data_IF_780856135970
#
_entry.id   IF_780856135970
#
_cell.length_a   1.000
_cell.length_b   1.000
_cell.length_c   1.000
_cell.angle_alpha   90.00
_cell.angle_beta   90.00
_cell.angle_gamma   90.00
#
_symmetry.space_group_name_H-M   'P 1'
#
loop_
_entity.id
_entity.type
_entity.pdbx_description
1 polymer ?
#
# COMPACT_ATOMS: atom_id res chain seq x y z
N UNK A 1 2.66 -10.28 -15.84
CA UNK A 1 1.59 -9.24 -15.21
C UNK A 1 1.99 -8.71 -14.23
N UNK A 2 1.58 -9.58 -13.68
CA UNK A 2 1.28 -9.86 -11.95
C UNK A 2 1.96 -8.69 -10.91
N UNK A 3 3.32 -8.52 -11.29
CA UNK A 3 4.69 -7.59 -11.17
C UNK A 3 3.43 -6.59 -11.20
N UNK A 4 3.23 -5.89 -12.23
CA UNK A 4 3.27 -4.65 -12.94
C UNK A 4 1.52 -3.80 -12.23
N UNK A 5 0.95 -4.95 -11.68
CA UNK A 5 -0.04 -4.36 -11.03
C UNK A 5 -0.16 -4.10 -9.87
N UNK A 6 0.60 -5.21 -9.29
CA UNK A 6 0.73 -5.13 -7.26
C UNK A 6 2.22 -3.41 -7.53
N UNK A 7 2.99 -3.29 -8.76
CA UNK A 7 3.84 -1.66 -8.44
C UNK A 7 2.54 -0.28 -8.72
N UNK A 8 1.82 -0.78 -9.43
CA UNK A 8 0.93 0.19 -9.83
C UNK A 8 0.11 0.37 -8.21
N UNK A 9 -0.32 -0.67 -7.61
CA UNK A 9 -0.84 -0.11 -6.13
C UNK A 9 0.10 0.14 -5.13
N UNK A 10 1.22 -0.31 -5.34
CA UNK A 10 2.06 0.68 -4.57
C UNK A 10 2.42 1.57 -4.45
N UNK A 11 2.05 2.30 -5.98
CA UNK A 11 2.24 3.75 -6.33
C UNK A 11 1.32 4.49 -5.69
N UNK A 12 0.31 3.69 -5.92
CA UNK A 12 -1.55 4.06 -5.47
C UNK A 12 -1.44 4.78 -3.99
N UNK A 13 -0.99 3.24 -3.35
CA UNK A 13 -0.88 3.69 -1.86
C UNK A 13 0.14 4.33 -1.39
N UNK A 14 1.08 5.45 -1.70
CA UNK A 14 2.33 6.25 -1.93
C UNK A 14 1.64 7.54 -1.80
N UNK A 15 0.78 7.31 -3.22
CA UNK A 15 0.11 8.51 -3.40
C UNK A 15 -0.74 9.04 -2.15
N UNK A 16 -2.10 8.14 -1.57
CA UNK A 16 -2.91 8.12 -0.62
C UNK A 16 -2.24 8.80 0.55
N UNK A 17 -1.26 8.10 0.44
CA UNK A 17 -0.19 8.22 2.31
C UNK A 17 0.35 9.77 2.14
N UNK A 18 0.99 10.13 0.93
CA UNK A 18 0.61 12.07 1.04
C UNK A 18 -0.52 12.61 0.95
N UNK A 19 -1.14 12.16 -0.07
CA UNK A 19 -2.92 13.28 0.45
C UNK A 19 -3.24 12.91 1.93
N UNK A 20 -3.09 11.58 2.34
CA UNK A 20 -3.25 11.68 3.85
C UNK A 20 -2.47 12.69 4.96
N UNK A 21 -1.43 12.69 4.55
CA UNK A 21 -0.57 13.56 5.26
C UNK A 21 -0.39 14.93 5.28
N UNK A 22 -1.22 15.57 3.57
CA UNK A 22 -2.14 16.86 3.61
C UNK A 22 -2.77 17.46 4.18
N UNK A 23 -3.63 16.48 4.53
CA UNK A 23 -4.85 16.47 5.90
C UNK A 23 -6.13 16.44 4.90
N UNK A 24 -5.71 15.97 3.69
CA UNK A 24 -7.07 15.17 2.88
C UNK A 24 -7.66 14.70 3.16
N UNK A 25 -8.18 14.07 4.51
CA UNK A 25 -8.89 13.07 4.93
C UNK A 25 -9.82 12.32 3.90
N UNK A 26 -10.66 13.02 3.38
CA UNK A 26 -11.62 12.16 2.79
C UNK A 26 -11.37 12.01 1.01
N UNK A 27 -10.19 12.26 0.49
CA UNK A 27 -9.70 12.12 -0.45
C UNK A 27 -8.89 11.32 -0.49
N UNK A 28 -7.88 10.53 0.32
CA UNK A 28 -7.47 9.72 1.31
C UNK A 28 -8.08 8.42 1.22
N UNK A 29 -9.35 8.61 1.76
CA UNK A 29 -10.24 7.26 2.21
C UNK A 29 -10.77 7.11 1.02
N UNK A 30 -10.91 8.02 0.10
CA UNK A 30 -11.99 7.40 -1.35
C UNK A 30 -10.64 6.61 -2.52
N UNK A 31 -9.76 7.24 -2.13
CA UNK A 31 -7.95 6.79 -2.81
C UNK A 31 -7.91 5.28 -2.32
N UNK A 32 -8.33 5.13 -0.99
CA UNK A 32 -7.66 3.68 -0.19
C UNK A 32 -8.68 2.89 -0.83
N UNK A 33 -10.54 3.44 -0.57
CA UNK A 33 -11.39 2.28 -1.24
C UNK A 33 -11.10 2.05 -2.51
N UNK A 34 -11.06 2.59 -3.55
CA UNK A 34 -10.53 2.62 -5.00
C UNK A 34 -9.52 1.38 -5.04
N UNK A 35 -8.43 1.36 -4.41
CA UNK A 35 -7.18 0.51 -3.85
C UNK A 35 -7.31 -0.70 -3.86
N UNK A 36 -8.63 -0.98 -2.71
CA UNK A 36 -8.94 -2.22 -1.86
C UNK A 36 -9.65 -2.65 -3.23
N UNK A 37 -10.37 -1.92 -3.76
CA UNK A 37 -11.45 -2.49 -4.98
C UNK A 37 -10.27 -3.31 -5.84
N UNK A 38 -9.55 -2.67 -6.51
CA UNK A 38 -7.98 -3.46 -7.18
C UNK A 38 -7.52 -4.06 -6.70
N UNK A 39 -6.90 -4.36 -5.39
CA UNK A 39 -6.38 -5.84 -4.59
C UNK A 39 -7.17 -6.73 -4.78
N UNK A 40 -8.62 -7.13 -5.07
CA UNK A 40 -9.21 -8.17 -5.65
C UNK A 40 -8.73 -8.72 -7.03
N UNK A 41 -7.91 -7.93 -7.98
CA UNK A 41 -7.67 -8.33 -8.83
C UNK A 41 -6.14 -9.01 -9.07
N UNK A 42 -5.76 -8.58 -8.29
CA UNK A 42 -4.22 -9.24 -7.84
C UNK A 42 -4.71 -10.57 -7.52
N UNK A 43 -3.27 -11.49 -8.44
CA UNK A 43 -3.81 -13.27 -8.48
C UNK A 43 -2.61 -13.56 -6.83
N UNK A 44 -1.68 -12.41 -6.33
CA UNK A 44 -1.37 -13.34 -4.96
C UNK A 44 -1.62 -12.47 -4.28
N UNK A 45 -2.65 -14.15 -3.76
CA UNK A 45 -3.24 -13.64 -2.05
C UNK A 45 -2.87 -12.81 -1.31
N UNK A 46 -1.65 -13.11 -0.62
CA UNK A 46 -0.95 -12.48 0.02
C UNK A 46 -0.55 -10.74 -0.37
N UNK A 47 -0.55 -10.73 -1.48
CA UNK A 47 -0.20 -9.16 -1.75
C UNK A 47 -1.39 -8.11 -1.61
N UNK A 48 -2.57 -8.63 -2.55
CA UNK A 48 -4.15 -8.13 -1.94
C UNK A 48 -4.41 -8.09 -0.40
N UNK A 49 -3.42 -9.13 0.85
CA UNK A 49 -3.78 -8.64 2.07
C UNK A 49 -3.59 -7.41 2.58
N UNK A 50 -1.91 -7.72 1.89
CA UNK A 50 -0.79 -6.57 2.45
C UNK A 50 -1.10 -5.25 1.84
N UNK A 51 -1.80 -4.95 0.81
CA UNK A 51 -2.54 -4.22 0.51
C UNK A 51 -3.57 -3.23 0.74
N UNK A 52 -4.68 -4.45 1.47
CA UNK A 52 -5.56 -4.25 2.55
C UNK A 52 -4.81 -3.34 3.93
N UNK A 53 -3.89 -4.07 4.33
CA UNK A 53 -3.74 -3.58 5.60
C UNK A 53 -2.57 -2.59 5.27
N UNK A 54 -2.02 -2.04 4.00
CA UNK A 54 -1.78 -0.93 4.29
C UNK A 54 -2.94 0.70 4.29
N UNK A 55 -3.98 -0.21 3.65
CA UNK A 55 -5.09 0.83 3.11
C UNK A 55 -5.43 0.97 4.64
N UNK A 56 -6.00 0.09 5.62
CA UNK A 56 -6.12 0.61 6.95
C UNK A 56 -4.88 1.54 7.14
N UNK A 57 -3.68 1.17 7.72
CA UNK A 57 -3.22 2.16 8.19
C UNK A 57 -3.22 3.81 7.65
N UNK A 58 -3.20 3.66 6.53
CA UNK A 58 -3.49 4.91 5.76
C UNK A 58 -4.80 5.74 6.41
N UNK A 59 -5.48 4.70 6.68
CA UNK A 59 -7.26 5.54 6.80
C UNK A 59 -6.94 6.17 8.30
N UNK A 60 -5.98 5.34 9.16
CA UNK A 60 -5.81 5.52 10.11
C UNK A 60 -4.89 6.89 10.63
N UNK A 61 -4.12 7.60 9.80
CA UNK A 61 -3.66 8.33 9.81
C UNK A 61 -4.06 10.38 9.76
N UNK A 62 -5.54 9.56 9.40
CA UNK A 62 -5.87 11.23 9.17
C UNK A 62 -6.73 11.21 10.67
N UNK A 63 -6.94 10.06 11.91
CA UNK A 63 -8.11 10.00 13.15
C UNK A 63 -6.59 9.70 14.03
N UNK A 64 -5.40 9.39 14.33
CA UNK A 64 -4.28 9.31 14.84
C UNK A 64 -3.99 10.64 15.55
N UNK A 65 -4.16 10.67 17.13
CA UNK A 65 -3.38 11.69 18.14
C UNK A 65 -1.89 11.83 17.94
N UNK A 66 -1.28 10.80 17.67
CA UNK A 66 0.27 10.54 16.82
C UNK A 66 0.54 10.52 16.01
N UNK A 67 0.30 11.59 15.18
CA UNK A 67 0.44 11.46 13.80
C UNK A 67 1.60 11.28 12.84
N UNK A 68 2.69 11.52 13.92
CA UNK A 68 4.21 10.72 12.90
C UNK A 68 4.28 9.45 13.05
N UNK A 69 3.93 8.55 14.40
CA UNK A 69 3.82 7.61 14.20
C UNK A 69 2.77 7.04 13.61
N UNK A 70 1.54 7.19 12.88
CA UNK A 70 0.63 6.55 12.16
C UNK A 70 1.40 6.59 10.91
N UNK A 71 1.70 7.62 10.62
CA UNK A 71 2.68 8.06 9.31
C UNK A 71 3.37 6.71 8.96
N UNK A 72 4.28 6.67 9.90
CA UNK A 72 5.20 5.45 9.97
C UNK A 72 4.68 4.38 9.83
N UNK A 73 3.89 3.87 10.65
CA UNK A 73 3.21 2.67 10.52
C UNK A 73 3.00 2.84 9.17
N UNK A 74 1.67 3.29 7.97
CA UNK A 74 1.50 3.18 6.96
C UNK A 74 2.76 3.17 6.06
N UNK A 75 3.50 4.03 6.28
CA UNK A 75 4.67 3.34 5.41
C UNK A 75 5.61 2.10 5.67
N UNK A 76 5.62 1.79 6.76
CA UNK A 76 6.45 -0.02 6.81
C UNK A 76 5.42 -0.71 6.41
N UNK A 77 3.52 -0.70 6.50
CA UNK A 77 2.97 -1.61 5.84
C UNK A 77 3.47 -1.64 4.08
N UNK A 78 3.50 -0.25 3.53
CA UNK A 78 4.15 -0.50 2.29
C UNK A 78 5.32 -0.98 2.40
N UNK A 79 5.99 -0.70 2.87
CA UNK A 79 7.51 -1.66 2.41
C UNK A 79 7.76 -2.62 2.49
N UNK A 80 6.29 -3.27 3.73
CA UNK A 80 6.12 -4.48 3.17
C UNK A 80 5.92 -5.38 2.11
N UNK A 81 4.79 -4.35 1.48
CA UNK A 81 4.29 -4.65 0.10
C UNK A 81 5.16 -4.98 -1.20
N UNK A 82 6.21 -3.74 -0.94
CA UNK A 82 7.45 -3.70 -2.36
C UNK A 82 8.45 -4.55 -2.00
N UNK A 83 8.89 -5.26 -0.50
CA UNK A 83 9.80 -6.07 -0.09
C UNK A 83 8.95 -7.57 -1.09
N UNK A 84 7.98 -7.60 -0.78
CA UNK A 84 7.73 -8.90 -1.45
C UNK A 84 7.40 -9.06 -2.72
N UNK A 85 6.55 -8.12 -3.23
CA UNK A 85 6.31 -7.89 -4.93
C UNK A 85 8.03 -7.45 -5.35
N UNK A 86 9.26 -7.22 -4.80
CA UNK A 86 10.65 -7.16 -5.51
C UNK A 86 10.88 -9.07 -5.42
N UNK A 87 10.63 -9.68 -4.26
CA UNK A 87 11.06 -10.90 -4.03
C UNK A 87 10.21 -11.75 -5.19
N UNK A 88 9.29 -11.91 -5.55
CA UNK A 88 8.71 -12.32 -7.13
C UNK A 88 9.54 -11.87 -8.48
N UNK A 89 10.17 -11.30 -8.04
CA UNK A 89 11.36 -11.43 -9.40
C UNK A 89 12.18 -12.50 -9.43
N UNK A 90 12.43 -13.40 -10.27
CA UNK A 90 13.29 -14.63 -10.27
C UNK A 90 14.27 -14.35 -10.09
N UNK A 91 15.35 -14.58 -8.80
CA UNK A 91 16.36 -14.43 -8.92
C UNK A 91 16.60 -15.34 -10.03
N UNK A 92 17.92 -14.84 -10.80
CA UNK A 92 19.54 -15.03 -11.55
C UNK A 92 19.57 -16.45 -10.59
N UNK A 93 19.22 -17.29 -10.96
CA UNK A 93 20.11 -18.43 -10.42
C UNK A 93 21.28 -18.12 -10.81
N UNK A 94 22.14 -18.00 -9.48
CA UNK A 94 23.89 -18.10 -10.02
C UNK A 94 24.37 -19.36 -10.63
N UNK A 95 24.94 -19.46 -11.50
CA UNK A 95 25.09 -20.97 -11.76
C UNK A 95 26.44 -20.93 -11.37
#
# INVERSE_FOLDING_TARGET
MEKMKNQALIADLKAALLIAQEGQAARAEAMTDHIRERSYEVELRLAGYMTRSACGAIDGVSRSMDFDNSVAFARHEIEKLERLVQQLSPQPYAA
#
